data_IF_823088258803
#
_entry.id   IF_823088258803
#
_cell.length_a   1.000
_cell.length_b   1.000
_cell.length_c   1.000
_cell.angle_alpha   90.00
_cell.angle_beta   90.00
_cell.angle_gamma   90.00
#
_symmetry.space_group_name_H-M   'P 1'
#
loop_
_entity.id
_entity.type
_entity.pdbx_description
1 polymer ?
#
# COMPACT_ATOMS: atom_id res chain seq x y z
N UNK A 1 18.83 5.13 23.89
CA UNK A 1 17.38 4.26 23.45
C UNK A 1 17.08 4.23 22.24
N UNK A 2 16.53 2.91 21.72
CA UNK A 2 16.02 2.53 20.62
C UNK A 2 14.67 3.21 20.74
N UNK A 3 14.29 4.08 19.44
CA UNK A 3 13.27 4.82 19.06
C UNK A 3 12.25 3.58 19.08
N UNK A 4 10.76 4.15 19.58
CA UNK A 4 9.76 3.04 19.37
C UNK A 4 9.16 2.94 18.14
N UNK A 5 9.10 1.36 17.89
CA UNK A 5 8.57 0.77 16.67
C UNK A 5 7.23 1.81 16.47
N UNK A 6 6.98 2.35 15.12
CA UNK A 6 5.61 2.78 14.87
C UNK A 6 5.01 2.41 13.71
N UNK A 7 3.62 2.16 13.85
CA UNK A 7 2.56 1.56 12.60
C UNK A 7 2.42 2.73 12.08
N UNK A 8 2.09 2.47 10.75
CA UNK A 8 1.81 3.62 9.52
C UNK A 8 0.44 2.78 9.19
N UNK A 9 -0.92 3.77 9.38
CA UNK A 9 -1.87 2.75 8.26
C UNK A 9 -1.65 3.38 6.96
N UNK A 10 -1.14 3.03 5.84
CA UNK A 10 -0.66 3.27 4.81
C UNK A 10 0.79 4.15 4.84
N UNK A 11 1.13 3.94 3.24
CA UNK A 11 2.44 4.66 3.59
C UNK A 11 2.58 5.62 2.28
N UNK A 12 3.47 6.47 2.27
CA UNK A 12 3.72 7.65 1.34
C UNK A 12 3.43 7.31 -0.58
N UNK A 13 4.13 5.70 -0.50
CA UNK A 13 4.09 5.03 -2.03
C UNK A 13 2.58 5.02 -2.26
N UNK A 14 1.43 4.51 -1.36
CA UNK A 14 0.21 4.43 -1.64
C UNK A 14 -0.73 5.51 -1.99
N UNK A 15 -0.09 6.29 -1.50
CA UNK A 15 -1.08 7.46 -1.85
C UNK A 15 -1.11 8.04 -3.39
N UNK A 16 0.36 7.66 -3.97
CA UNK A 16 0.51 8.00 -5.26
C UNK A 16 -0.04 7.16 -5.87
N UNK A 17 -0.19 5.75 -6.02
CA UNK A 17 -1.13 4.95 -6.26
C UNK A 17 -2.28 4.99 -6.55
N UNK A 18 -2.69 5.73 -5.25
CA UNK A 18 -4.37 5.88 -5.28
C UNK A 18 -4.88 7.51 -6.18
N UNK A 19 -3.60 7.86 -6.25
CA UNK A 19 -3.90 9.46 -7.00
C UNK A 19 -3.90 8.59 -8.64
N UNK A 20 -3.10 8.26 -8.97
CA UNK A 20 -2.82 7.41 -10.19
C UNK A 20 -3.96 6.79 -10.55
N UNK A 21 -4.57 5.78 -9.49
CA UNK A 21 -5.80 4.80 -9.75
C UNK A 21 -7.03 5.96 -10.03
N UNK A 22 -7.16 6.95 -9.50
CA UNK A 22 -8.34 8.10 -9.45
C UNK A 22 -8.19 8.86 -10.89
N UNK A 23 -6.94 9.13 -11.14
CA UNK A 23 -6.99 9.72 -12.44
C UNK A 23 -7.09 8.53 -13.92
N UNK A 24 -6.40 8.01 -13.67
CA UNK A 24 -7.14 6.43 -14.82
C UNK A 24 -8.80 6.14 -14.97
N UNK A 25 -9.04 6.47 -13.71
CA UNK A 25 -10.69 6.49 -14.02
C UNK A 25 -11.17 8.26 -14.16
N UNK A 26 -10.46 8.92 -14.30
CA UNK A 26 -10.73 9.82 -14.73
C UNK A 26 -11.70 11.17 -14.00
N UNK A 27 -11.39 10.56 -12.54
CA UNK A 27 -11.92 11.44 -11.47
C UNK A 27 -11.07 12.87 -11.13
N UNK A 28 -10.00 12.77 -11.63
CA UNK A 28 -8.55 13.70 -11.28
C UNK A 28 -8.12 13.72 -13.02
N UNK A 29 -7.61 14.77 -13.04
CA UNK A 29 -6.66 14.78 -14.36
C UNK A 29 -5.78 14.35 -13.57
N UNK A 30 -4.86 13.61 -14.80
CA UNK A 30 -3.38 13.00 -14.62
C UNK A 30 -2.06 13.82 -14.22
N UNK A 31 -2.27 15.19 -15.20
CA UNK A 31 -1.49 16.70 -14.81
C UNK A 31 -1.35 16.43 -12.95
N UNK A 32 -2.19 16.50 -12.39
CA UNK A 32 -2.58 16.55 -10.66
C UNK A 32 -1.83 15.41 -10.19
N UNK A 33 -1.74 14.67 -10.64
CA UNK A 33 -0.78 13.19 -10.18
C UNK A 33 0.76 13.50 -10.18
N UNK A 34 1.13 13.95 -11.42
CA UNK A 34 2.33 14.73 -11.73
C UNK A 34 2.93 15.63 -11.09
N UNK A 35 2.19 16.29 -10.89
CA UNK A 35 2.33 17.32 -9.69
C UNK A 35 2.33 17.08 -8.36
N UNK A 36 1.51 16.14 -7.97
CA UNK A 36 1.78 15.57 -6.57
C UNK A 36 2.74 14.92 -6.24
N UNK A 37 3.09 13.70 -7.33
CA UNK A 37 4.50 13.42 -7.51
C UNK A 37 6.00 14.23 -7.18
N UNK A 38 5.67 15.37 -8.50
CA UNK A 38 6.81 15.64 -8.33
C UNK A 38 7.48 16.73 -6.95
N UNK A 39 6.18 17.09 -6.12
CA UNK A 39 6.23 17.84 -4.96
C UNK A 39 6.64 16.82 -3.81
N UNK A 40 6.46 15.20 -3.84
CA UNK A 40 6.72 14.45 -3.12
C UNK A 40 7.80 13.99 -3.38
N UNK A 41 8.35 14.10 -4.14
CA UNK A 41 9.79 13.65 -4.56
C UNK A 41 10.71 14.96 -4.47
N UNK A 42 10.09 15.90 -4.76
CA UNK A 42 11.03 16.83 -3.83
C UNK A 42 11.20 17.02 -2.59
N UNK A 43 10.44 16.90 -1.46
CA UNK A 43 10.63 17.06 -0.07
C UNK A 43 11.19 15.44 0.14
N UNK A 44 11.05 14.33 -0.69
CA UNK A 44 12.15 13.50 -0.13
C UNK A 44 13.52 13.83 -0.09
N UNK A 45 13.73 14.30 -1.64
CA UNK A 45 15.34 15.04 -1.56
C UNK A 45 15.79 15.50 -0.87
N UNK A 46 15.02 16.68 -0.05
CA UNK A 46 15.28 17.70 0.96
C UNK A 46 15.71 16.97 2.01
N UNK A 47 14.93 15.71 2.42
CA UNK A 47 15.17 15.22 3.57
C UNK A 47 17.02 14.47 3.60
N UNK A 48 17.63 14.88 4.87
CA UNK A 48 19.12 14.12 4.89
C UNK A 48 18.82 12.55 5.31
N UNK A 49 19.12 11.77 4.03
CA UNK A 49 19.37 10.56 4.39
C UNK A 49 20.84 10.16 5.52
N UNK A 50 20.91 10.72 6.38
CA UNK A 50 22.27 10.56 7.06
C UNK A 50 21.51 9.66 8.21
N UNK A 51 21.16 8.25 7.96
CA UNK A 51 20.54 7.34 8.60
C UNK A 51 21.13 6.06 8.19
N UNK A 52 22.72 6.23 8.32
CA UNK A 52 23.40 4.88 8.03
C UNK A 52 23.28 3.34 9.05
N UNK A 53 21.63 3.30 9.57
CA UNK A 53 21.13 2.37 10.05
C UNK A 53 19.86 2.45 10.74
N UNK A 54 18.98 2.05 10.90
CA UNK A 54 17.55 2.07 12.11
C UNK A 54 16.50 1.89 11.92
N UNK A 55 16.01 1.97 10.49
CA UNK A 55 14.57 1.25 9.92
C UNK A 55 14.29 0.47 9.12
N UNK A 56 14.24 -0.63 9.88
CA UNK A 56 13.80 -1.85 8.52
C UNK A 56 12.49 -1.47 8.54
N UNK A 57 11.85 -1.27 7.82
CA UNK A 57 10.84 -0.84 7.32
C UNK A 57 10.00 -2.13 6.14
N UNK A 58 9.04 -2.40 6.69
CA UNK A 58 7.99 -3.82 6.99
C UNK A 58 6.76 -3.39 6.25
N UNK A 59 6.32 -3.82 5.00
CA UNK A 59 5.28 -3.46 3.92
C UNK A 59 4.16 -4.79 4.62
N UNK A 60 3.39 -4.19 5.52
CA UNK A 60 2.52 -4.99 5.64
C UNK A 60 1.02 -5.33 4.47
N UNK A 61 0.55 -5.90 3.72
CA UNK A 61 -0.07 -6.52 2.73
C UNK A 61 -1.47 -7.24 3.31
N UNK A 62 -2.53 -6.60 3.83
CA UNK A 62 -4.01 -7.39 4.23
C UNK A 62 -4.25 -7.68 3.07
N UNK A 63 -4.38 -8.90 2.09
CA UNK A 63 -4.60 -9.70 1.01
C UNK A 63 -6.12 -10.01 1.19
N UNK A 64 -6.61 -9.97 0.67
CA UNK A 64 -8.17 -10.68 1.00
C UNK A 64 -9.51 -10.71 -0.29
N UNK A 65 -9.72 -11.59 -1.13
CA UNK A 65 -10.43 -11.88 -2.35
C UNK A 65 -11.42 -10.61 -2.50
N UNK A 66 -11.32 -9.79 -3.98
CA UNK A 66 -12.30 -9.05 -4.13
C UNK A 66 -13.69 -9.35 -3.49
N UNK A 67 -14.13 -10.57 -3.61
CA UNK A 67 -15.50 -10.53 -3.43
C UNK A 67 -15.82 -10.91 -1.83
N UNK A 68 -15.00 -11.78 -0.79
CA UNK A 68 -15.48 -10.99 0.59
C UNK A 68 -14.84 -9.27 0.78
N UNK A 69 -14.21 -9.00 0.03
CA UNK A 69 -13.10 -7.46 0.50
C UNK A 69 -15.13 -6.33 0.56
N UNK A 70 -15.39 -6.53 -1.10
CA UNK A 70 -16.73 -5.99 -1.47
C UNK A 70 -18.21 -5.89 -0.52
N UNK A 71 -18.10 -7.29 -0.02
CA UNK A 71 -19.29 -7.79 0.99
C UNK A 71 -18.74 -7.34 2.08
N UNK A 72 -17.58 -7.47 2.71
CA UNK A 72 -17.14 -6.46 4.46
C UNK A 72 -17.70 -5.10 4.19
N UNK A 73 -17.02 -4.50 3.46
CA UNK A 73 -18.02 -2.89 2.58
C UNK A 73 -19.32 -2.57 2.92
N UNK A 74 -19.76 -3.73 2.15
CA UNK A 74 -21.39 -3.86 2.15
C UNK A 74 -22.12 -3.85 3.38
N UNK A 75 -21.44 -4.42 4.58
CA UNK A 75 -22.02 -4.71 6.11
C UNK A 75 -22.19 -3.38 6.42
N UNK A 76 -21.29 -2.03 5.73
CA UNK A 76 -21.87 -0.68 6.44
C UNK A 76 -22.66 -0.34 5.23
N UNK A 77 -23.93 -0.09 5.54
CA UNK A 77 -25.49 0.39 5.12
C UNK A 77 -24.98 1.41 4.00
N UNK A 78 -24.92 2.87 4.75
CA UNK A 78 -24.73 3.85 3.90
C UNK A 78 -23.54 4.01 3.10
N UNK A 79 -22.21 3.04 2.84
CA UNK A 79 -21.31 2.78 2.26
C UNK A 79 -22.25 1.67 0.75
N UNK A 80 -22.63 1.25 1.52
CA UNK A 80 -23.52 -0.33 0.59
C UNK A 80 -24.25 0.88 -0.42
N UNK A 81 -25.23 1.81 -0.04
CA UNK A 81 -26.14 2.42 -0.74
C UNK A 81 -25.64 3.54 -1.68
N UNK A 82 -24.41 4.11 -1.02
CA UNK A 82 -23.56 5.15 -1.66
C UNK A 82 -23.13 4.33 -2.95
N UNK A 83 -22.56 3.28 -3.06
CA UNK A 83 -22.12 2.21 -4.30
C UNK A 83 -23.36 1.84 -4.82
N UNK A 84 -24.07 1.85 -4.57
CA UNK A 84 -25.49 1.12 -5.34
C UNK A 84 -25.65 2.44 -6.03
N UNK A 85 -25.86 3.85 -5.72
CA UNK A 85 -26.22 5.01 -6.24
C UNK A 85 -24.62 5.61 -7.28
N UNK A 86 -24.49 5.03 -7.17
CA UNK A 86 -22.92 5.81 -7.58
C UNK A 86 -21.93 4.02 -8.45
N UNK A 87 -22.32 3.46 -9.52
CA UNK A 87 -21.80 2.60 -9.79
C UNK A 87 -20.46 2.48 -10.20
N UNK A 88 -19.98 3.36 -10.98
CA UNK A 88 -18.77 3.75 -11.18
C UNK A 88 -17.53 3.44 -9.69
N UNK A 89 -17.88 3.50 -8.34
CA UNK A 89 -17.57 2.89 -7.32
C UNK A 89 -17.06 1.42 -7.04
N UNK A 90 -17.94 0.98 -7.55
CA UNK A 90 -17.51 -0.58 -7.40
C UNK A 90 -16.24 -0.82 -8.65
N UNK A 91 -16.42 -0.48 -9.91
CA UNK A 91 -15.46 -0.46 -10.87
C UNK A 91 -13.92 0.21 -9.73
N UNK A 92 -14.25 1.10 -9.36
CA UNK A 92 -13.25 1.95 -8.60
C UNK A 92 -12.58 0.66 -7.53
N UNK A 93 -13.09 0.59 -6.94
CA UNK A 93 -12.94 -0.64 -6.03
C UNK A 93 -12.18 -1.72 -6.28
N UNK A 94 -12.47 -2.05 -7.32
CA UNK A 94 -11.94 -3.77 -8.62
C UNK A 94 -10.49 -3.00 -8.70
N UNK A 95 -10.56 -1.78 -9.41
CA UNK A 95 -9.67 -1.14 -9.86
C UNK A 95 -8.17 -1.15 -8.78
N UNK A 96 -8.87 -0.67 -8.07
CA UNK A 96 -7.72 -0.51 -6.47
C UNK A 96 -7.31 -1.66 -6.09
N UNK A 97 -8.66 -3.10 -5.73
CA UNK A 97 -7.92 -3.81 -5.31
C UNK A 97 -6.78 -4.57 -6.09
N UNK A 98 -7.19 -4.72 -7.36
CA UNK A 98 -6.42 -5.14 -8.22
C UNK A 98 -4.81 -4.19 -8.45
N UNK A 99 -4.87 -3.52 -8.94
CA UNK A 99 -3.48 -2.63 -8.69
C UNK A 99 -3.15 -2.54 -7.13
N UNK A 100 -3.46 -2.75 -6.25
CA UNK A 100 -2.53 -2.60 -4.84
C UNK A 100 -1.88 -3.94 -4.63
N UNK A 101 -3.04 -5.17 -5.41
CA UNK A 101 -2.15 -6.58 -5.39
C UNK A 101 -0.84 -6.51 -6.92
N UNK A 102 -0.91 -5.93 -7.04
CA UNK A 102 -0.05 -5.65 -8.41
C UNK A 102 0.91 -5.30 -8.10
N UNK A 103 0.83 -4.04 -7.35
CA UNK A 103 1.85 -3.03 -6.85
C UNK A 103 2.71 -4.17 -5.78
N UNK A 104 1.90 -4.42 -4.48
CA UNK A 104 2.63 -5.41 -3.68
C UNK A 104 3.87 -6.50 -4.37
N UNK A 105 3.19 -7.05 -5.49
CA UNK A 105 4.09 -7.95 -6.31
C UNK A 105 5.12 -7.70 -6.22
N UNK A 106 4.69 -6.13 -7.31
CA UNK A 106 6.20 -5.49 -7.33
C UNK A 106 6.91 -4.69 -7.01
N UNK A 107 6.76 -4.40 -5.69
CA UNK A 107 7.18 -4.07 -4.54
C UNK A 107 8.34 -4.71 -3.94
N UNK A 108 9.84 -4.04 -4.07
CA UNK A 108 11.19 -4.79 -4.01
C UNK A 108 12.23 -3.82 -3.15
N UNK A 109 11.42 -2.57 -2.18
CA UNK A 109 12.15 -1.64 -1.46
C UNK A 109 12.47 -1.75 0.03
N UNK A 110 11.30 -2.40 0.83
CA UNK A 110 11.72 -3.08 1.90
C UNK A 110 10.99 -4.42 2.22
N UNK A 111 11.59 -5.07 2.97
CA UNK A 111 10.98 -6.03 3.49
C UNK A 111 9.00 -6.18 3.43
N UNK A 112 8.67 -7.29 2.76
CA UNK A 112 7.31 -7.31 2.66
C UNK A 112 6.78 -8.67 3.34
N UNK A 113 5.44 -8.96 3.77
CA UNK A 113 4.76 -9.55 4.28
C UNK A 113 2.87 -9.48 3.50
N UNK A 114 2.58 -10.38 3.08
CA UNK A 114 1.40 -10.73 2.66
C UNK A 114 0.88 -11.71 3.97
N UNK A 115 -0.16 -11.12 4.78
CA UNK A 115 -1.07 -11.58 5.18
C UNK A 115 -2.23 -12.08 4.77
N UNK A 116 -2.63 -13.20 4.38
CA UNK A 116 -4.85 -13.62 4.08
C UNK A 116 -5.37 -13.61 5.45
N UNK A 117 -6.40 -12.62 4.91
CA UNK A 117 -7.03 -12.09 6.33
C UNK A 117 -8.00 -13.07 6.24
N UNK A 118 -8.27 -14.14 5.78
CA UNK A 118 -9.45 -15.31 6.08
C UNK A 118 -8.43 -16.16 6.77
N UNK A 119 -7.06 -16.14 7.19
CA UNK A 119 -6.87 -17.53 7.64
C UNK A 119 -6.42 -16.79 9.47
N UNK A 120 -6.82 -15.50 9.75
CA UNK A 120 -6.31 -14.72 11.00
C UNK A 120 -8.02 -14.09 11.15
N UNK A 121 -8.17 -14.43 12.57
CA UNK A 121 -9.46 -13.50 13.33
C UNK A 121 -8.45 -12.55 14.22
N UNK A 122 -8.44 -11.38 13.21
CA UNK A 122 -7.98 -10.06 14.40
C UNK A 122 -8.45 -9.57 15.16
N UNK A 123 -9.48 -9.82 15.76
CA UNK A 123 -10.52 -9.76 17.08
C UNK A 123 -9.77 -11.06 18.25
N UNK A 124 -8.83 -11.75 17.77
CA UNK A 124 -8.35 -13.05 18.39
C UNK A 124 -6.96 -12.79 18.65
N UNK A 125 -6.69 -12.47 19.98
CA UNK A 125 -5.11 -12.47 20.50
C UNK A 125 -4.42 -13.66 20.04
N UNK A 126 -4.86 -14.57 19.80
CA UNK A 126 -3.76 -15.89 19.31
C UNK A 126 -3.58 -15.82 18.05
N UNK A 127 -4.22 -15.42 17.09
CA UNK A 127 -4.12 -15.33 15.83
C UNK A 127 -3.51 -13.79 15.68
N UNK A 128 -3.86 -12.90 16.72
CA UNK A 128 -2.36 -11.34 16.57
C UNK A 128 -0.86 -12.05 16.89
N UNK A 129 -1.44 -12.59 17.79
CA UNK A 129 -0.04 -13.29 18.28
C UNK A 129 0.76 -13.89 16.63
N UNK A 130 0.17 -14.64 16.42
CA UNK A 130 0.80 -15.34 15.32
C UNK A 130 1.43 -14.44 14.19
N UNK A 131 0.53 -13.38 13.68
CA UNK A 131 1.08 -12.46 12.63
C UNK A 131 2.27 -11.73 13.21
N UNK A 132 2.32 -11.32 14.74
CA UNK A 132 3.75 -10.65 15.41
C UNK A 132 4.39 -11.38 14.88
N UNK A 133 4.39 -12.58 15.17
CA UNK A 133 5.80 -13.36 15.53
C UNK A 133 6.16 -13.45 13.75
N UNK A 134 5.41 -13.59 12.83
CA UNK A 134 6.07 -13.19 11.55
C UNK A 134 6.97 -11.76 11.01
N UNK A 135 5.85 -10.73 11.86
CA UNK A 135 6.79 -9.94 11.54
C UNK A 135 7.74 -9.36 12.02
N UNK A 136 7.87 -10.21 13.47
CA UNK A 136 9.66 -9.95 14.46
C UNK A 136 10.17 -11.20 13.53
N UNK A 137 9.72 -12.23 13.35
CA UNK A 137 10.89 -12.95 12.69
C UNK A 137 11.59 -12.35 11.37
N UNK A 138 10.94 -11.51 10.79
CA UNK A 138 10.98 -10.37 9.55
C UNK A 138 12.03 -9.73 9.80
N UNK A 139 11.84 -8.99 11.23
CA UNK A 139 12.70 -7.73 11.41
C UNK A 139 13.81 -8.09 12.09
N UNK A 140 13.89 -9.32 12.24
CA UNK A 140 15.46 -9.73 13.05
C UNK A 140 16.39 -10.33 12.29
N UNK A 141 15.77 -10.52 11.09
CA UNK A 141 16.86 -10.93 9.61
C UNK A 141 16.22 -9.92 8.60
N UNK A 142 16.57 -8.95 8.14
CA UNK A 142 16.46 -7.81 7.10
C UNK A 142 17.16 -8.26 5.92
N UNK A 143 17.06 -8.51 4.62
CA UNK A 143 17.47 -8.56 3.42
C UNK A 143 17.62 -7.10 2.50
N UNK A 144 17.01 -6.20 2.75
CA UNK A 144 17.00 -5.08 2.07
C UNK A 144 17.35 -3.95 3.17
N UNK A 145 18.56 -3.38 1.93
CA UNK A 145 18.98 -2.32 2.56
C UNK A 145 18.10 -0.74 1.56
N UNK A 146 17.69 0.17 2.85
CA UNK A 146 16.53 0.76 2.06
C UNK A 146 17.62 2.47 1.51
N UNK A 147 17.68 2.86 0.19
CA UNK A 147 18.41 3.98 -0.54
C UNK A 147 17.13 4.37 -1.14
N UNK A 148 17.66 5.75 -1.08
CA UNK A 148 17.17 7.20 -1.94
C UNK A 148 16.95 6.85 -3.34
N UNK A 149 17.46 6.23 -3.77
CA UNK A 149 16.97 5.67 -5.65
C UNK A 149 15.95 4.68 -5.34
N UNK A 150 16.10 3.41 -3.70
CA UNK A 150 14.98 2.67 -4.16
C UNK A 150 13.49 3.56 -3.77
N UNK A 151 13.66 4.45 -2.51
CA UNK A 151 12.51 5.13 -2.53
C UNK A 151 11.75 6.06 -4.13
N UNK A 152 12.46 6.30 -4.64
CA UNK A 152 12.06 7.25 -6.04
C UNK A 152 11.23 6.25 -7.16
N UNK A 153 12.71 4.87 -6.95
CA UNK A 153 11.83 3.70 -7.97
C UNK A 153 10.84 3.18 -7.71
N UNK A 154 10.22 2.96 -6.31
CA UNK A 154 9.21 2.91 -6.06
C UNK A 154 7.59 3.83 -6.18
N UNK A 155 8.02 5.03 -5.94
CA UNK A 155 6.85 5.81 -6.37
C UNK A 155 6.72 5.74 -7.59
N UNK A 156 8.04 5.70 -8.69
CA UNK A 156 7.61 5.72 -10.07
C UNK A 156 7.06 4.53 -10.25
N UNK A 157 7.50 3.47 -10.42
CA UNK A 157 6.81 2.26 -9.85
C UNK A 157 5.17 2.24 -9.42
N UNK A 158 4.86 2.90 -8.80
CA UNK A 158 3.27 3.19 -8.39
C UNK A 158 2.96 4.26 -9.78
N UNK A 159 3.62 4.85 -10.87
CA UNK A 159 2.74 5.78 -11.66
C UNK A 159 2.91 5.23 -13.14
N UNK A 160 3.51 3.89 -13.19
CA UNK A 160 3.78 2.83 -14.03
C UNK A 160 2.53 2.01 -14.38
N UNK A 161 1.82 2.15 -15.38
CA UNK A 161 0.90 1.20 -15.56
C UNK A 161 1.54 -0.18 -16.41
N UNK A 162 1.50 -1.16 -16.11
CA UNK A 162 1.90 -2.27 -17.17
C UNK A 162 0.71 -2.88 -17.44
N UNK A 163 0.09 -1.80 -17.86
CA UNK A 163 -0.81 -2.33 -19.61
C UNK A 163 0.21 -2.00 -20.33
N UNK A 164 1.44 -3.28 -20.71
CA UNK A 164 2.15 -3.44 -21.75
C UNK A 164 1.79 -4.92 -21.43
N UNK A 165 0.60 -5.27 -21.46
CA UNK A 165 0.68 -6.65 -22.37
C UNK A 165 -1.05 -6.77 -23.42
N UNK A 166 -0.76 -6.93 -24.80
CA UNK A 166 -0.65 -7.48 -26.04
C UNK A 166 -2.07 -8.15 -25.72
#
# INVERSE_FOLDING_TARGET
MTEPYTVFDRSVYEDVLRMKITADLGFIDQEEVEDYFARINKRLSEIPLDRSNEASQILLFLDLPFHDMIDRIYQVPKVKEYIMSHPFLYEYYQEAHFRYREWFENYHYSEKLRINALDYDFNNMDDVAKVAKQIEEIYQNPKFEITYDAIVDNMRQSLVNNNNSI
#
